data_IF_214733712504
#
_entry.id   IF_214733712504
#
_cell.length_a   1.000
_cell.length_b   1.000
_cell.length_c   1.000
_cell.angle_alpha   90.00
_cell.angle_beta   90.00
_cell.angle_gamma   90.00
#
_symmetry.space_group_name_H-M   'P 1'
#
loop_
_entity.id
_entity.type
_entity.pdbx_description
1 polymer ?
#
# COMPACT_ATOMS: atom_id res chain seq x y z
N UNK A 1 4.65 10.23 -7.31
CA UNK A 1 2.95 10.48 -7.99
C UNK A 1 1.96 10.63 -7.02
N UNK A 2 2.74 10.77 -5.49
CA UNK A 2 2.39 10.78 -4.46
C UNK A 2 2.28 12.30 -3.77
N UNK A 3 2.99 13.30 -4.65
CA UNK A 3 3.26 14.94 -5.42
C UNK A 3 2.17 15.14 -5.83
N UNK A 4 1.58 14.69 -6.90
CA UNK A 4 0.70 15.31 -7.77
C UNK A 4 -0.94 15.36 -7.12
N UNK A 5 -1.01 14.25 -6.28
CA UNK A 5 -2.37 14.05 -5.47
C UNK A 5 -1.97 15.33 -4.37
N UNK A 6 -0.96 15.39 -3.89
CA UNK A 6 -0.64 15.98 -2.84
C UNK A 6 -1.12 17.62 -2.65
N UNK A 7 -0.78 17.97 -4.03
CA UNK A 7 -0.60 19.05 -4.56
C UNK A 7 -1.96 19.72 -4.93
N UNK A 8 -2.95 19.09 -5.36
CA UNK A 8 -4.25 19.22 -5.75
C UNK A 8 -5.11 19.32 -4.05
N UNK A 9 -5.23 18.30 -3.79
CA UNK A 9 -5.90 18.38 -1.97
C UNK A 9 -5.59 19.55 -1.60
N UNK A 10 -4.39 19.60 -1.69
CA UNK A 10 -3.69 21.02 -0.63
C UNK A 10 -4.09 22.50 -1.66
N UNK A 11 -4.12 22.69 -2.48
CA UNK A 11 -4.30 24.05 -3.10
C UNK A 11 -6.11 24.02 -2.89
N UNK A 12 -6.82 22.83 -2.64
CA UNK A 12 -8.26 23.05 -1.98
C UNK A 12 -8.73 23.07 -0.67
N UNK A 13 -7.92 22.66 0.14
CA UNK A 13 -7.93 22.89 1.36
C UNK A 13 -7.43 23.63 2.37
N UNK A 14 -6.38 24.33 1.78
CA UNK A 14 -5.32 25.13 1.86
C UNK A 14 -5.29 26.48 1.25
N UNK A 15 -6.46 26.90 0.68
CA UNK A 15 -6.44 28.04 -0.47
C UNK A 15 -6.38 29.22 0.97
N UNK A 16 -6.60 29.08 2.03
CA UNK A 16 -5.71 29.55 3.25
C UNK A 16 -5.20 29.56 4.35
N UNK A 17 -3.69 28.60 3.80
CA UNK A 17 -2.57 28.20 4.70
C UNK A 17 -1.84 28.06 3.97
N UNK A 18 -0.31 28.42 4.60
CA UNK A 18 1.02 29.12 4.19
C UNK A 18 1.47 27.61 3.61
N UNK A 19 2.20 28.49 2.36
CA UNK A 19 3.11 26.59 1.45
C UNK A 19 4.33 26.28 2.47
N UNK A 20 4.18 26.83 3.81
CA UNK A 20 5.69 26.37 4.71
C UNK A 20 4.77 25.34 5.75
N UNK A 21 3.51 25.77 6.12
CA UNK A 21 2.82 24.15 6.78
C UNK A 21 3.05 22.75 6.04
N UNK A 22 2.39 23.59 4.62
CA UNK A 22 2.12 22.34 3.63
C UNK A 22 3.54 21.50 3.48
N UNK A 23 4.35 22.20 3.08
CA UNK A 23 6.14 21.84 3.18
C UNK A 23 6.46 21.08 4.12
N UNK A 24 5.92 21.69 5.33
CA UNK A 24 6.94 21.03 6.95
C UNK A 24 5.68 19.40 7.33
N UNK A 25 4.40 19.46 6.93
CA UNK A 25 3.85 18.30 7.11
C UNK A 25 4.45 16.98 6.30
N UNK A 26 4.17 17.44 5.17
CA UNK A 26 4.99 16.38 4.26
C UNK A 26 5.87 15.89 3.63
N UNK A 27 6.95 16.81 4.23
CA UNK A 27 8.49 16.55 5.05
C UNK A 27 8.71 15.58 5.74
N UNK A 28 7.84 15.54 7.02
CA UNK A 28 8.08 14.76 7.63
C UNK A 28 7.31 13.96 7.62
N UNK A 29 6.30 13.25 7.48
CA UNK A 29 5.60 11.68 6.63
C UNK A 29 6.38 11.13 5.77
N UNK A 30 7.18 11.91 5.06
CA UNK A 30 8.20 11.66 3.69
C UNK A 30 9.02 10.41 4.79
N UNK A 31 9.85 11.19 5.66
CA UNK A 31 10.99 10.95 6.59
C UNK A 31 10.39 9.55 7.98
N UNK A 32 9.42 9.66 8.30
CA UNK A 32 8.92 8.66 8.90
C UNK A 32 8.47 7.38 7.77
N UNK A 33 8.00 7.66 6.57
CA UNK A 33 7.82 6.04 6.22
C UNK A 33 8.54 6.29 5.54
N UNK A 34 10.03 6.77 5.06
CA UNK A 34 10.83 6.07 4.81
C UNK A 34 11.97 5.75 6.36
N UNK A 35 12.14 5.65 6.97
CA UNK A 35 12.69 4.97 8.22
C UNK A 35 12.12 4.00 8.87
N UNK A 36 10.32 4.21 8.32
CA UNK A 36 9.16 3.16 8.31
C UNK A 36 9.63 1.81 7.95
N UNK A 37 9.33 2.00 6.80
CA UNK A 37 9.32 0.99 5.83
C UNK A 37 11.03 0.26 5.51
N UNK A 38 12.25 1.29 5.35
CA UNK A 38 13.18 0.66 5.41
C UNK A 38 13.59 -0.46 6.94
N UNK A 39 12.94 0.36 7.69
CA UNK A 39 13.52 0.08 9.28
C UNK A 39 12.29 -1.58 9.66
N UNK A 40 10.99 -1.44 8.60
CA UNK A 40 10.35 -3.17 8.98
C UNK A 40 11.26 -3.79 8.10
N UNK A 41 11.89 -3.35 6.47
CA UNK A 41 12.40 -4.74 5.83
C UNK A 41 13.83 -4.82 6.31
N UNK A 42 14.41 -4.33 6.85
CA UNK A 42 15.77 -4.52 7.59
C UNK A 42 15.34 -5.18 8.77
N UNK A 43 14.13 -5.50 9.85
CA UNK A 43 14.01 -5.99 10.63
C UNK A 43 13.63 -7.80 10.48
N UNK A 44 12.73 -7.95 9.14
CA UNK A 44 12.40 -8.68 8.69
C UNK A 44 13.98 -9.52 8.47
N UNK A 45 15.15 -8.82 7.72
CA UNK A 45 16.50 -9.69 7.19
C UNK A 45 16.65 -9.97 8.68
N UNK A 46 16.69 -9.02 9.67
CA UNK A 46 17.35 -9.50 10.93
C UNK A 46 16.57 -11.01 11.74
N UNK A 47 15.37 -10.58 11.29
CA UNK A 47 14.71 -12.14 12.20
C UNK A 47 15.14 -13.35 11.22
N UNK A 48 15.53 -13.37 9.88
CA UNK A 48 15.69 -14.36 8.93
C UNK A 48 17.37 -14.80 9.62
N UNK A 49 17.92 -13.68 9.23
CA UNK A 49 19.60 -13.93 9.73
C UNK A 49 19.61 -14.40 11.30
N UNK A 50 19.09 -14.01 12.12
CA UNK A 50 18.89 -14.56 13.74
C UNK A 50 18.51 -15.81 13.23
N UNK A 51 17.07 -16.48 12.81
CA UNK A 51 16.52 -17.79 12.72
C UNK A 51 18.20 -18.49 12.14
N UNK A 52 18.77 -18.42 11.46
CA UNK A 52 19.99 -19.02 10.44
C UNK A 52 21.27 -18.99 11.62
N UNK A 53 21.47 -18.14 12.80
CA UNK A 53 22.10 -17.82 13.74
C UNK A 53 21.89 -19.10 14.81
N UNK A 54 19.89 -19.00 15.23
CA UNK A 54 19.41 -19.88 16.17
C UNK A 54 20.37 -21.75 15.52
N UNK A 55 19.31 -21.81 14.47
CA UNK A 55 19.63 -23.25 13.37
C UNK A 55 21.34 -23.49 13.89
N UNK A 56 22.49 -22.71 13.65
CA UNK A 56 23.74 -23.57 13.60
C UNK A 56 23.99 -23.17 15.08
N UNK A 57 23.67 -22.50 15.86
CA UNK A 57 23.61 -22.97 17.70
C UNK A 57 23.05 -24.09 18.32
N UNK A 58 21.91 -24.47 17.57
CA UNK A 58 21.06 -25.83 18.14
C UNK A 58 21.98 -26.70 17.63
N UNK A 59 22.14 -27.07 16.38
CA UNK A 59 22.97 -28.44 15.79
C UNK A 59 24.10 -28.22 16.66
N UNK A 60 24.87 -27.27 17.38
CA UNK A 60 25.76 -27.24 18.17
C UNK A 60 25.30 -28.01 19.55
N UNK A 61 24.71 -27.62 20.08
CA UNK A 61 24.31 -27.68 21.41
C UNK A 61 23.20 -28.85 21.66
N UNK A 62 22.51 -29.10 20.56
CA UNK A 62 21.89 -30.56 20.67
C UNK A 62 19.95 -29.69 20.94
N UNK A 63 20.06 -28.41 20.99
CA UNK A 63 18.29 -28.20 21.56
C UNK A 63 17.49 -28.17 20.69
N UNK A 64 16.37 -29.07 20.64
CA UNK A 64 15.84 -29.34 19.66
C UNK A 64 14.70 -28.31 19.38
N UNK A 65 14.24 -27.38 20.49
CA UNK A 65 13.43 -26.28 20.68
C UNK A 65 14.03 -25.34 20.27
N UNK A 66 15.59 -24.83 20.26
CA UNK A 66 15.99 -23.62 19.39
C UNK A 66 16.08 -24.30 18.02
N UNK A 67 16.13 -24.84 17.62
CA UNK A 67 16.22 -25.71 16.22
C UNK A 67 15.09 -25.30 15.43
N UNK A 68 14.01 -25.73 16.35
CA UNK A 68 11.81 -25.41 16.23
C UNK A 68 12.25 -23.99 15.62
N UNK A 69 12.64 -23.47 16.58
CA UNK A 69 12.46 -21.98 16.57
C UNK A 69 12.71 -21.33 15.44
N UNK A 70 14.17 -21.61 15.07
CA UNK A 70 14.88 -21.32 13.82
C UNK A 70 14.56 -21.08 12.62
N UNK A 71 13.78 -22.59 12.36
CA UNK A 71 13.25 -23.10 11.91
C UNK A 71 12.19 -22.70 10.99
N UNK A 72 11.17 -22.22 12.19
CA UNK A 72 10.19 -21.30 11.83
C UNK A 72 10.17 -19.98 11.43
N UNK A 73 11.46 -19.27 12.37
CA UNK A 73 11.77 -17.71 11.90
C UNK A 73 12.14 -17.71 10.25
N UNK A 74 13.06 -18.63 9.67
CA UNK A 74 13.71 -19.18 8.51
C UNK A 74 12.55 -19.35 7.46
N UNK A 75 11.73 -19.82 7.34
CA UNK A 75 10.61 -20.55 6.55
C UNK A 75 9.71 -19.07 7.02
N UNK A 76 9.55 -18.22 7.37
CA UNK A 76 8.43 -17.42 7.82
C UNK A 76 9.11 -15.99 7.46
N UNK A 77 10.18 -15.63 7.43
CA UNK A 77 10.77 -14.56 6.57
C UNK A 77 10.52 -14.07 5.22
N UNK A 78 10.63 -15.25 4.03
CA UNK A 78 10.16 -15.35 2.64
C UNK A 78 8.81 -15.42 2.17
N UNK A 79 8.38 -15.82 3.34
CA UNK A 79 6.78 -16.07 3.41
C UNK A 79 6.13 -14.44 3.78
N UNK A 80 6.45 -13.84 4.47
CA UNK A 80 6.38 -12.70 4.70
C UNK A 80 6.43 -11.31 3.94
N UNK A 81 8.07 -11.37 3.18
CA UNK A 81 8.03 -11.00 1.84
C UNK A 81 7.94 -11.27 0.87
N UNK A 82 6.43 -12.31 0.36
CA UNK A 82 5.96 -12.12 -0.85
C UNK A 82 4.68 -11.74 0.12
N UNK A 83 3.87 -11.76 1.12
CA UNK A 83 2.97 -11.02 1.77
C UNK A 83 3.01 -9.76 1.72
N UNK A 84 4.07 -9.02 1.96
CA UNK A 84 4.35 -7.57 2.14
C UNK A 84 4.31 -7.09 0.34
N UNK A 85 4.93 -8.03 -0.64
CA UNK A 85 5.08 -7.88 -1.91
C UNK A 85 3.75 -7.42 -2.22
N UNK A 86 2.70 -8.73 -2.16
CA UNK A 86 1.41 -8.46 -2.43
C UNK A 86 0.20 -7.31 -1.80
N UNK A 87 0.75 -7.41 -0.72
CA UNK A 87 -0.12 -6.47 -0.07
C UNK A 87 0.55 -4.71 -0.57
N UNK A 88 1.51 -4.35 -0.66
CA UNK A 88 2.11 -3.44 -1.29
C UNK A 88 1.53 -2.89 -2.44
N UNK A 89 1.22 -4.49 -3.48
CA UNK A 89 0.62 -3.94 -4.88
C UNK A 89 -0.69 -3.52 -4.77
N UNK A 90 -1.78 -4.08 -3.55
CA UNK A 90 -2.80 -4.25 -3.34
C UNK A 90 -3.21 -2.30 -3.00
N UNK A 91 -2.03 -2.15 -2.39
CA UNK A 91 -2.03 -0.60 -1.58
C UNK A 91 -1.96 0.17 -2.64
N UNK A 92 -0.88 0.09 -3.79
CA UNK A 92 -0.74 0.88 -4.55
C UNK A 92 -1.93 1.04 -5.79
N UNK A 93 -3.00 -0.04 -5.77
CA UNK A 93 -4.68 0.05 -6.34
C UNK A 93 -5.20 0.63 -5.59
N UNK A 94 -5.26 0.77 -4.81
CA UNK A 94 -5.98 1.44 -3.51
C UNK A 94 -5.99 2.86 -3.77
N UNK A 95 -4.75 3.10 -3.68
CA UNK A 95 -4.08 4.80 -3.48
C UNK A 95 -4.06 5.58 -4.77
N UNK A 96 -3.91 4.97 -6.05
CA UNK A 96 -3.83 4.87 -7.34
C UNK A 96 -5.62 5.32 -7.33
N UNK A 97 -6.18 4.57 -7.39
CA UNK A 97 -8.00 4.80 -7.57
C UNK A 97 -8.57 5.97 -6.45
N UNK A 98 -8.13 5.94 -5.25
CA UNK A 98 -8.53 7.26 -4.59
C UNK A 98 -8.34 8.52 -5.15
N UNK A 99 -6.85 8.65 -6.18
CA UNK A 99 -6.28 9.88 -6.25
C UNK A 99 -7.15 9.62 -7.57
N UNK A 100 -7.59 9.39 -8.22
CA UNK A 100 -8.42 9.39 -9.42
C UNK A 100 -9.73 9.95 -9.38
N UNK A 101 -10.79 9.51 -8.24
CA UNK A 101 -11.95 9.37 -7.75
C UNK A 101 -11.38 10.84 -7.06
N UNK A 102 -10.65 11.38 -5.98
CA UNK A 102 -10.94 12.91 -5.99
C UNK A 102 -10.22 13.73 -7.27
N UNK A 103 -9.32 13.05 -8.17
CA UNK A 103 -8.90 14.17 -9.17
C UNK A 103 -10.32 14.68 -10.65
N UNK A 104 -11.50 13.27 -10.09
CA UNK A 104 -12.44 13.77 -11.36
C UNK A 104 -13.69 13.92 -10.59
N UNK A 105 -14.40 14.64 -10.72
CA UNK A 105 -15.66 14.85 -10.05
C UNK A 105 -16.75 13.88 -10.38
N UNK A 106 -16.77 13.60 -11.59
CA UNK A 106 -17.34 12.12 -11.85
C UNK A 106 -17.61 10.69 -11.18
N UNK A 107 -16.67 10.54 -10.98
CA UNK A 107 -16.21 9.70 -10.01
C UNK A 107 -16.55 9.82 -8.89
N UNK A 108 -16.07 10.99 -8.10
CA UNK A 108 -16.36 11.15 -6.96
C UNK A 108 -17.85 11.07 -6.83
N UNK A 109 -18.93 12.02 -7.58
CA UNK A 109 -20.33 11.42 -6.99
C UNK A 109 -20.47 10.09 -7.37
N UNK A 110 -20.20 9.19 -8.50
CA UNK A 110 -20.41 7.75 -8.50
C UNK A 110 -20.05 6.90 -7.28
N UNK A 111 -18.80 7.45 -6.23
CA UNK A 111 -18.67 7.08 -5.15
C UNK A 111 -19.58 7.36 -4.20
N UNK A 112 -20.11 8.39 -4.07
CA UNK A 112 -20.98 9.01 -3.22
C UNK A 112 -22.44 7.84 -3.26
N UNK A 113 -23.21 8.17 -4.89
CA UNK A 113 -24.29 7.34 -5.03
C UNK A 113 -24.08 5.73 -4.62
N UNK A 114 -22.89 5.07 -4.67
CA UNK A 114 -22.31 3.60 -4.50
C UNK A 114 -22.69 3.66 -2.99
N UNK A 115 -21.84 4.36 -2.15
CA UNK A 115 -21.67 4.61 -0.69
C UNK A 115 -23.32 4.39 -0.22
N UNK A 116 -24.16 5.67 -0.81
CA UNK A 116 -25.30 5.99 -0.41
C UNK A 116 -26.82 4.61 -0.92
N UNK A 117 -26.28 3.97 -1.53
CA UNK A 117 -27.03 2.51 -1.93
C UNK A 117 -26.34 1.68 -1.14
N UNK A 118 -25.29 1.65 -0.47
CA UNK A 118 -24.67 0.25 -0.23
C UNK A 118 -25.16 0.43 1.64
N UNK A 119 -25.42 1.64 2.09
CA UNK A 119 -25.60 1.72 3.49
C UNK A 119 -26.85 1.90 3.72
N UNK A 120 -28.01 1.87 2.84
CA UNK A 120 -28.69 1.89 2.45
C UNK A 120 -29.50 0.01 2.48
N UNK A 121 -28.43 -0.74 2.22
CA UNK A 121 -28.46 -2.19 2.21
C UNK A 121 -28.07 -2.86 3.50
N UNK A 122 -27.25 -2.32 3.65
CA UNK A 122 -25.85 -3.04 4.96
C UNK A 122 -25.69 -2.20 6.15
N UNK A 123 -26.27 -0.55 6.66
CA UNK A 123 -26.25 -0.15 7.05
C UNK A 123 -24.97 0.36 7.52
N UNK A 124 -24.33 1.11 9.01
CA UNK A 124 -22.62 1.43 8.84
C UNK A 124 -21.93 0.77 8.23
N UNK A 125 -21.93 -0.57 8.68
CA UNK A 125 -20.66 -1.84 7.62
C UNK A 125 -20.34 -1.53 6.72
N UNK A 126 -21.67 -1.12 5.81
CA UNK A 126 -21.19 -0.44 4.03
C UNK A 126 -20.50 0.90 3.89
N UNK A 127 -20.37 1.31 5.26
CA UNK A 127 -19.92 3.30 4.33
C UNK A 127 -18.76 3.25 4.87
N UNK A 128 -17.69 2.75 5.57
CA UNK A 128 -16.43 2.26 5.55
C UNK A 128 -15.73 1.72 4.04
N UNK A 129 -16.37 0.28 4.13
CA UNK A 129 -15.82 -0.49 3.52
C UNK A 129 -16.58 -0.03 1.68
N UNK A 130 -17.60 0.55 1.18
CA UNK A 130 -17.76 0.95 -0.40
C UNK A 130 -16.42 1.95 -0.87
N UNK A 131 -16.04 3.22 -0.28
CA UNK A 131 -15.03 3.45 -0.88
C UNK A 131 -14.38 3.17 -0.82
N UNK A 132 -13.69 2.30 0.19
CA UNK A 132 -12.05 1.45 -0.32
C UNK A 132 -12.07 0.51 -1.36
N UNK A 133 -13.44 -0.28 -1.49
CA UNK A 133 -13.47 -1.18 -2.28
C UNK A 133 -13.79 -1.01 -3.97
N UNK A 134 -14.42 0.71 -3.63
CA UNK A 134 -14.88 1.60 -4.88
C UNK A 134 -13.37 2.21 -5.34
N UNK A 135 -12.74 2.50 -4.80
CA UNK A 135 -10.52 3.06 -5.26
C UNK A 135 -10.31 2.20 -5.65
N UNK A 136 -10.20 0.64 -4.86
CA UNK A 136 -9.64 -0.11 -5.07
C UNK A 136 -9.80 -0.76 -6.60
N UNK A 137 -11.12 -0.96 -6.83
CA UNK A 137 -11.52 -1.48 -8.28
C UNK A 137 -11.37 -0.56 -9.54
N UNK A 138 -11.55 0.97 -9.09
CA UNK A 138 -11.25 1.50 -9.84
C UNK A 138 -9.19 2.42 -10.56
N UNK A 139 -9.08 1.47 -9.50
CA UNK A 139 -7.18 1.32 -9.37
C UNK A 139 -6.70 0.20 -10.33
N UNK A 140 -7.48 -0.92 -9.96
CA UNK A 140 -6.89 -1.75 -10.87
C UNK A 140 -7.45 -1.89 -12.88
N UNK A 141 -8.78 -1.22 -12.25
CA UNK A 141 -9.49 -0.91 -14.07
C UNK A 141 -8.53 -0.15 -14.83
N UNK A 142 -8.14 1.25 -14.14
CA UNK A 142 -6.92 2.18 -14.48
C UNK A 142 -6.08 1.26 -14.66
N UNK A 143 -5.08 0.84 -13.88
CA UNK A 143 -4.22 0.08 -14.12
C UNK A 143 -4.67 -1.16 -15.67
N UNK A 144 -4.96 -2.34 -15.66
CA UNK A 144 -5.77 -2.76 -17.06
C UNK A 144 -5.19 -1.88 -18.13
N UNK A 145 -6.33 -0.87 -18.00
CA UNK A 145 -6.65 0.05 -19.26
C UNK A 145 -5.05 0.58 -19.60
N UNK A 146 -4.07 1.21 -19.17
CA UNK A 146 -2.69 1.47 -19.12
C UNK A 146 -2.16 0.62 -19.68
N UNK A 147 -1.89 -0.52 -19.01
CA UNK A 147 -1.11 -1.95 -19.77
C UNK A 147 -1.71 -2.12 -21.24
N UNK A 148 -2.86 -1.94 -21.29
CA UNK A 148 -3.50 -2.34 -22.83
C UNK A 148 -2.92 -1.02 -23.56
N UNK A 149 -2.91 0.05 -22.99
CA UNK A 149 -2.63 1.22 -24.42
C UNK A 149 -1.61 1.11 -24.39
N UNK A 150 0.15 0.25 -23.26
CA UNK A 150 1.10 0.33 -24.15
C UNK A 150 1.33 -0.68 -24.49
N UNK A 151 0.60 -1.90 -24.54
CA UNK A 151 0.97 -3.20 -25.18
C UNK A 151 0.35 -2.75 -26.60
N UNK A 152 -0.50 -2.26 -26.89
CA UNK A 152 -0.80 -1.77 -27.91
C UNK A 152 -0.35 -0.77 -29.19
N UNK A 153 0.43 -0.24 -28.15
CA UNK A 153 1.20 1.35 -28.58
C UNK A 153 2.80 0.57 -29.17
N UNK A 154 3.30 -0.84 -28.29
CA UNK A 154 4.54 -1.77 -28.25
C UNK A 154 4.25 -2.39 -29.86
N UNK A 155 2.64 -2.79 -29.42
CA UNK A 155 2.73 -3.63 -31.18
C UNK A 155 2.28 -2.83 -32.49
N UNK A 156 1.64 -1.46 -32.38
CA UNK A 156 1.89 -0.72 -33.57
C UNK A 156 3.61 -0.48 -33.86
N UNK A 157 4.57 -0.37 -32.74
CA UNK A 157 5.84 0.21 -33.40
C UNK A 157 6.78 -1.16 -33.80
N UNK A 158 6.41 -2.40 -33.80
CA UNK A 158 6.94 -3.72 -33.73
C UNK A 158 6.56 -3.52 -35.37
#
# INVERSE_FOLDING_TARGET
MLSAEIIVITLGTVAGATLVNQALVLSVIAIIMTIGVYGLVAGIVKLDDAGLYLLQKAQQSGGKFKELVGKFLLAAAPKLMRFLAFAGTVAMFLVGGGILVHGIPVLHHAQQGSTEFVTGLVGKTGELATPIIFDGLLGVVAGVIVVLVVELWHKIRR
#
